data_IF_549148345860
#
_entry.id   IF_549148345860
#
_cell.length_a   1.000
_cell.length_b   1.000
_cell.length_c   1.000
_cell.angle_alpha   90.00
_cell.angle_beta   90.00
_cell.angle_gamma   90.00
#
_symmetry.space_group_name_H-M   'P 1'
#
loop_
_entity.id
_entity.type
_entity.pdbx_description
1 polymer ?
#
# COMPACT_ATOMS: atom_id res chain seq x y z
N UNK A 1 -13.64 -16.00 4.68
CA UNK A 1 -12.81 -15.40 3.68
C UNK A 1 -11.66 -15.44 3.92
N UNK A 2 -10.32 -16.11 3.01
CA UNK A 2 -8.62 -16.24 3.34
C UNK A 2 -8.46 -14.21 3.60
N UNK A 3 -7.80 -14.23 4.22
CA UNK A 3 -7.23 -12.12 4.75
C UNK A 3 -6.19 -12.09 3.30
N UNK A 4 -6.54 -11.13 2.83
CA UNK A 4 -5.57 -10.91 1.24
C UNK A 4 -4.37 -10.02 2.07
N UNK A 5 -2.99 -11.29 1.80
CA UNK A 5 -1.59 -10.71 1.64
C UNK A 5 -1.18 -8.97 1.97
N UNK A 6 -0.83 -8.66 3.36
CA UNK A 6 -0.29 -7.27 3.04
C UNK A 6 0.77 -7.09 2.60
N UNK A 7 1.37 -6.22 1.64
CA UNK A 7 2.31 -5.72 0.76
C UNK A 7 3.65 -5.92 1.66
N UNK A 8 4.21 -5.57 3.11
CA UNK A 8 4.90 -6.17 3.92
C UNK A 8 5.23 -7.70 3.54
N UNK A 9 4.10 -8.79 3.67
CA UNK A 9 4.19 -10.14 3.14
C UNK A 9 4.40 -10.42 2.10
N UNK A 10 3.62 -9.59 1.12
CA UNK A 10 4.14 -9.64 -0.27
C UNK A 10 5.60 -9.56 -0.88
N UNK A 11 6.52 -8.12 -0.33
CA UNK A 11 7.70 -8.44 -0.24
C UNK A 11 8.39 -9.38 -0.08
N UNK A 12 8.26 -9.98 1.64
CA UNK A 12 9.12 -11.31 2.14
C UNK A 12 9.03 -11.83 1.02
N UNK A 13 7.93 -12.61 0.63
CA UNK A 13 7.65 -13.62 -0.19
C UNK A 13 8.38 -13.22 -1.67
N UNK A 14 9.06 -12.36 -2.31
CA UNK A 14 9.29 -11.79 -3.42
C UNK A 14 10.91 -12.30 -2.97
N UNK A 15 11.31 -11.54 -1.92
CA UNK A 15 12.81 -11.82 -1.12
C UNK A 15 12.93 -12.83 -0.94
N UNK A 16 12.63 -13.73 -0.14
CA UNK A 16 12.64 -15.53 -0.31
C UNK A 16 12.38 -16.37 -1.69
N UNK A 17 11.84 -15.97 -2.39
CA UNK A 17 11.80 -16.60 -3.87
C UNK A 17 12.65 -16.36 -4.98
N UNK A 18 13.59 -15.15 -4.19
CA UNK A 18 15.25 -15.34 -5.29
C UNK A 18 16.79 -16.31 -4.49
N UNK A 19 16.37 -16.67 -3.57
CA UNK A 19 17.13 -17.64 -2.56
C UNK A 19 16.50 -18.83 -1.88
N UNK A 20 15.37 -18.96 -2.18
CA UNK A 20 14.99 -20.32 -2.03
C UNK A 20 13.63 -20.96 -3.27
N UNK A 21 13.55 -22.13 -2.81
CA UNK A 21 12.88 -23.01 -4.34
C UNK A 21 11.57 -22.20 -3.62
N UNK A 22 10.35 -21.67 -4.97
CA UNK A 22 9.10 -21.24 -4.62
C UNK A 22 8.45 -22.09 -3.54
N UNK A 23 8.65 -23.51 -3.86
CA UNK A 23 7.43 -24.40 -3.42
C UNK A 23 7.73 -24.23 -1.75
N UNK A 24 8.70 -24.01 -1.29
CA UNK A 24 9.16 -23.65 0.20
C UNK A 24 8.47 -22.41 0.47
N UNK A 25 8.29 -21.68 -0.18
CA UNK A 25 7.74 -20.10 -0.08
C UNK A 25 6.51 -20.41 -0.51
N UNK A 26 5.77 -20.80 -0.85
CA UNK A 26 4.21 -20.99 -1.07
C UNK A 26 3.56 -21.84 0.36
N UNK A 27 4.51 -22.95 0.66
CA UNK A 27 4.12 -23.52 1.98
C UNK A 27 4.16 -22.76 3.09
N UNK A 28 5.55 -21.64 3.51
CA UNK A 28 5.29 -21.26 4.58
C UNK A 28 4.24 -19.58 4.75
N UNK A 29 3.81 -19.61 3.27
CA UNK A 29 3.50 -18.03 2.91
C UNK A 29 1.51 -18.37 3.32
N UNK A 30 1.39 -19.75 2.85
CA UNK A 30 -0.04 -20.20 2.24
C UNK A 30 -0.62 -19.40 1.07
N UNK A 31 -0.17 -19.54 0.25
CA UNK A 31 -0.34 -18.86 -0.81
C UNK A 31 0.33 -19.63 -2.41
N UNK A 32 -0.61 -19.47 -3.25
CA UNK A 32 -0.61 -20.03 -4.33
C UNK A 32 0.68 -19.74 -5.16
N UNK A 33 1.34 -20.26 -5.93
CA UNK A 33 2.77 -20.18 -7.09
C UNK A 33 3.07 -18.92 -7.51
N UNK A 34 1.32 -18.82 -8.23
CA UNK A 34 1.47 -17.54 -9.28
C UNK A 34 1.82 -16.08 -8.49
N UNK A 35 1.22 -16.25 -7.01
CA UNK A 35 0.92 -14.92 -6.34
C UNK A 35 2.48 -14.85 -6.13
N UNK A 36 3.30 -15.44 -5.73
CA UNK A 36 4.83 -15.16 -5.64
C UNK A 36 5.20 -14.83 -6.86
N UNK A 37 5.25 -15.65 -7.83
CA UNK A 37 5.80 -14.62 -8.99
C UNK A 37 5.26 -13.20 -9.48
N UNK A 38 3.98 -13.06 -9.22
CA UNK A 38 3.77 -12.07 -9.41
C UNK A 38 4.23 -11.10 -8.46
N UNK A 39 4.29 -11.13 -7.25
CA UNK A 39 5.18 -10.49 -6.42
C UNK A 39 6.59 -10.46 -6.45
N UNK A 40 6.96 -11.14 -7.21
CA UNK A 40 8.48 -11.43 -7.56
C UNK A 40 8.81 -9.89 -8.72
N UNK A 41 7.75 -10.20 -9.87
CA UNK A 41 7.28 -8.86 -11.03
C UNK A 41 7.60 -7.60 -10.21
N UNK A 42 6.66 -7.45 -9.42
CA UNK A 42 6.15 -6.13 -8.75
C UNK A 42 6.79 -5.77 -7.77
N UNK A 43 7.91 -6.20 -7.30
CA UNK A 43 8.79 -6.52 -6.20
C UNK A 43 9.50 -4.96 -5.83
N UNK A 44 9.91 -4.25 -7.25
CA UNK A 44 10.52 -2.51 -7.20
C UNK A 44 9.24 -1.75 -6.21
N UNK A 45 8.23 -2.11 -6.83
CA UNK A 45 6.93 -1.46 -6.90
C UNK A 45 6.87 -1.07 -5.44
N UNK A 46 7.06 -2.83 -4.85
CA UNK A 46 6.57 -2.80 -3.17
C UNK A 46 7.33 -2.24 -2.42
N UNK A 47 8.54 -2.45 -2.65
CA UNK A 47 9.79 -1.58 -1.99
C UNK A 47 9.28 -0.13 -1.73
N UNK A 48 9.31 0.58 -3.39
CA UNK A 48 8.88 1.77 -2.90
C UNK A 48 7.56 2.12 -2.00
N UNK A 49 6.78 1.62 -2.16
CA UNK A 49 5.65 1.60 -1.48
C UNK A 49 5.43 1.11 0.35
N UNK A 50 7.11 0.73 0.75
CA UNK A 50 6.91 0.71 1.80
C UNK A 50 6.45 1.25 3.07
N UNK A 51 6.86 2.33 2.58
CA UNK A 51 6.40 3.90 3.62
C UNK A 51 5.22 4.48 2.89
N UNK A 52 4.26 3.69 2.27
CA UNK A 52 2.98 4.77 1.92
C UNK A 52 1.93 4.01 2.89
N UNK A 53 0.74 4.44 3.51
CA UNK A 53 -0.21 4.40 4.20
C UNK A 53 -1.09 3.14 3.94
N UNK A 54 -0.97 2.98 2.49
CA UNK A 54 -1.85 1.59 1.97
C UNK A 54 -1.20 0.61 2.45
N UNK A 55 -1.63 -0.52 3.33
CA UNK A 55 -0.88 -1.97 3.82
C UNK A 55 -1.37 -3.09 2.73
N UNK A 56 -2.21 -2.64 1.54
CA UNK A 56 -2.33 -3.47 0.58
C UNK A 56 -2.28 -3.89 -0.78
N UNK A 57 -2.18 -2.16 -1.10
CA UNK A 57 -1.94 -2.08 -2.44
C UNK A 57 -0.56 -1.31 -2.53
N UNK A 58 -0.13 -1.48 -3.83
CA UNK A 58 1.08 -1.04 -4.04
C UNK A 58 0.24 0.73 -5.02
N UNK A 59 1.10 1.63 -4.66
CA UNK A 59 0.58 2.77 -5.08
C UNK A 59 1.55 3.01 -6.19
N UNK A 60 0.63 3.00 -7.68
CA UNK A 60 1.11 2.98 -9.05
C UNK A 60 1.24 4.38 -9.49
N UNK A 61 1.71 5.10 -10.25
CA UNK A 61 1.79 6.32 -11.19
C UNK A 61 0.68 6.54 -11.63
N UNK A 62 -0.05 5.12 -12.03
CA UNK A 62 -1.55 5.46 -12.95
C UNK A 62 -2.74 5.75 -11.93
N UNK A 63 -2.53 5.53 -10.74
CA UNK A 63 -3.25 5.98 -9.46
C UNK A 63 -2.94 7.30 -9.13
N UNK A 64 -1.82 7.76 -8.83
CA UNK A 64 -1.71 9.14 -8.84
C UNK A 64 -2.31 9.96 -9.84
N UNK A 65 -1.94 9.91 -11.26
CA UNK A 65 -2.41 10.54 -12.28
C UNK A 65 -4.15 10.73 -12.45
N UNK A 66 -5.04 9.85 -11.67
CA UNK A 66 -6.15 9.06 -12.00
C UNK A 66 -6.99 10.23 -10.46
N UNK A 67 -5.98 10.34 -9.77
CA UNK A 67 -6.38 11.04 -8.28
C UNK A 67 -6.05 12.51 -8.82
N UNK A 68 -5.31 13.07 -9.45
CA UNK A 68 -5.34 14.62 -9.04
C UNK A 68 -6.13 14.93 -10.37
N UNK A 69 -6.74 15.40 -10.03
CA UNK A 69 -7.80 16.20 -11.16
C UNK A 69 -8.20 17.46 -10.71
N UNK A 70 -7.71 18.16 -9.89
CA UNK A 70 -7.36 19.60 -8.71
C UNK A 70 -6.50 19.50 -8.14
N UNK A 71 -4.87 19.51 -8.45
CA UNK A 71 -3.79 19.22 -7.75
C UNK A 71 -3.64 20.70 -6.45
N UNK A 72 -4.16 21.37 -6.72
CA UNK A 72 -4.00 22.57 -5.92
C UNK A 72 -5.09 22.84 -4.62
N UNK A 73 -5.92 22.39 -5.12
CA UNK A 73 -7.36 22.03 -4.77
C UNK A 73 -7.61 20.60 -3.22
N UNK A 74 -6.48 19.87 -3.48
CA UNK A 74 -6.82 18.52 -3.19
C UNK A 74 -5.38 18.93 -2.14
N UNK A 75 -4.51 19.75 -2.10
CA UNK A 75 -3.19 20.44 -1.47
C UNK A 75 -4.02 20.99 -0.43
N UNK A 76 -4.70 22.18 -0.95
CA UNK A 76 -5.13 22.71 0.20
C UNK A 76 -6.11 22.34 1.13
N UNK A 77 -7.11 21.12 1.01
CA UNK A 77 -7.73 20.55 2.19
C UNK A 77 -7.24 19.64 2.46
N UNK A 78 -5.95 18.89 2.12
CA UNK A 78 -4.90 18.27 3.41
C UNK A 78 -4.07 18.89 4.22
N UNK A 79 -3.54 19.85 3.63
CA UNK A 79 -2.71 21.37 4.36
C UNK A 79 -4.22 21.53 5.65
N UNK A 80 -5.30 22.00 5.01
CA UNK A 80 -6.12 22.63 6.31
C UNK A 80 -6.78 21.64 7.23
N UNK A 81 -6.91 20.25 6.80
CA UNK A 81 -7.12 18.79 7.92
C UNK A 81 -6.10 18.66 8.41
N UNK A 82 -4.64 18.75 8.43
CA UNK A 82 -3.83 18.88 8.91
C UNK A 82 -3.76 19.61 10.19
N UNK A 83 -4.22 21.32 9.65
CA UNK A 83 -4.27 22.56 10.64
C UNK A 83 -5.51 21.73 11.86
N UNK A 84 -6.02 21.78 11.28
CA UNK A 84 -7.16 21.09 11.95
C UNK A 84 -7.31 19.56 12.99
N UNK A 85 -6.00 18.71 12.95
CA UNK A 85 -6.21 17.89 13.37
C UNK A 85 -4.84 18.19 14.41
N UNK A 86 -4.07 19.46 14.30
CA UNK A 86 -3.28 20.02 15.31
C UNK A 86 -4.14 21.23 16.49
N UNK A 87 -4.99 21.28 15.59
CA UNK A 87 -6.27 22.49 16.73
C UNK A 87 -7.61 21.81 16.91
N UNK A 88 -7.61 20.81 18.01
CA UNK A 88 -8.90 19.88 17.49
C UNK A 88 -10.14 21.32 18.01
N UNK A 89 -9.81 21.99 19.05
CA UNK A 89 -10.92 22.95 19.36
C UNK A 89 -11.59 23.58 17.80
N UNK A 90 -10.88 23.76 16.75
CA UNK A 90 -11.61 24.07 15.23
C UNK A 90 -11.79 23.07 14.27
N UNK A 91 -11.66 22.22 14.80
CA UNK A 91 -12.45 21.15 14.39
C UNK A 91 -13.89 20.58 13.95
N UNK A 92 -14.11 20.95 12.89
CA UNK A 92 -15.93 21.02 12.90
C UNK A 92 -16.34 19.76 13.08
N UNK A 93 -16.94 18.96 14.65
CA UNK A 93 -17.42 17.98 14.27
C UNK A 93 -19.15 18.17 14.27
N UNK A 94 -19.12 17.43 12.81
CA UNK A 94 -20.27 17.23 11.88
C UNK A 94 -21.36 16.23 13.36
N UNK A 95 -21.85 17.04 14.21
CA UNK A 95 -22.72 16.23 15.09
C UNK A 95 -24.23 15.46 13.95
N UNK A 96 -23.98 14.28 13.50
CA UNK A 96 -25.23 14.07 13.36
C UNK A 96 -26.60 13.26 14.68
#
# INVERSE_FOLDING_TARGET
>A
MKKRPKNKTKLKGAEASKSAPVVQVVTQLGVHRSSVYRWRKDAKALEANKKAGNKYYVRTSAHDALRVRYPVLEKQLLDYVAEMRKNRKLCVTTKF
#
